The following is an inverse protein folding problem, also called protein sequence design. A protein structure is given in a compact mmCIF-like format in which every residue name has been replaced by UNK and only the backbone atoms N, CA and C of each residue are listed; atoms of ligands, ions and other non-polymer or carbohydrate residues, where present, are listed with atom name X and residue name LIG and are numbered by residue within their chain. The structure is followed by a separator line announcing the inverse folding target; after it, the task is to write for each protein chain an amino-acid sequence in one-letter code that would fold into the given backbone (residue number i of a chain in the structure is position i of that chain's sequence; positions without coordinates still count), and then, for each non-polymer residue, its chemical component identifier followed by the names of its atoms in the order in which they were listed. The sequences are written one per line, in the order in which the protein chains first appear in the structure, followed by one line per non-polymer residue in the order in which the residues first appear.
data_IF_093123430813
#
_entry.id   IF_093123430813
#
_cell.length_a   1.000
_cell.length_b   1.000
_cell.length_c   1.000
_cell.angle_alpha   90.00
_cell.angle_beta   90.00
_cell.angle_gamma   90.00
#
_symmetry.space_group_name_H-M   'P 1'
#
loop_
_entity.id
_entity.type
_entity.pdbx_description
1 polymer ?
#
# COMPACT_ATOMS: atom_id res chain seq x y z
N UNK A 1 -15.16 5.18 20.28
CA UNK A 1 -13.77 5.30 19.28
C UNK A 1 -13.92 4.45 18.09
N UNK A 2 -14.59 4.14 17.28
CA UNK A 2 -15.20 3.31 16.01
C UNK A 2 -13.55 3.21 14.45
N UNK A 3 -12.73 4.54 14.62
CA UNK A 3 -11.90 4.82 13.68
C UNK A 3 -10.66 3.68 13.75
N UNK A 4 -10.00 3.08 15.53
CA UNK A 4 -8.82 2.49 15.25
C UNK A 4 -9.46 0.45 15.54
N UNK A 5 -10.54 0.56 15.70
CA UNK A 5 -11.40 -0.83 15.79
C UNK A 5 -12.22 -1.51 14.81
N UNK A 6 -11.98 -0.98 13.56
CA UNK A 6 -12.56 -1.58 12.55
C UNK A 6 -11.74 -2.64 11.76
N UNK A 7 -12.38 -3.65 11.76
CA UNK A 7 -11.52 -5.28 11.51
C UNK A 7 -11.16 -5.48 10.10
N UNK A 8 -10.32 -5.67 9.17
CA UNK A 8 -9.72 -5.28 8.22
C UNK A 8 -8.95 -6.94 7.40
N UNK A 9 -9.38 -7.37 6.50
CA UNK A 9 -8.39 -8.13 5.26
C UNK A 9 -7.76 -7.53 4.96
N UNK A 10 -6.35 -7.73 5.63
CA UNK A 10 -5.17 -7.15 5.10
C UNK A 10 -3.92 -7.50 4.36
N UNK A 11 -3.81 -7.48 3.10
CA UNK A 11 -2.62 -7.76 1.94
C UNK A 11 -1.06 -7.10 2.17
N UNK A 12 -0.01 -8.02 2.14
CA UNK A 12 1.31 -7.54 1.68
C UNK A 12 1.89 -8.26 0.43
N UNK A 13 2.21 -7.19 -0.22
CA UNK A 13 3.53 -8.06 -1.46
C UNK A 13 4.74 -7.17 -1.26
N UNK A 14 5.48 -7.99 -1.47
CA UNK A 14 7.11 -7.63 -1.65
C UNK A 14 7.63 -7.77 -3.10
N UNK A 15 7.51 -6.69 -3.67
CA UNK A 15 8.10 -6.96 -5.35
C UNK A 15 9.91 -7.52 -4.81
N UNK A 16 9.51 -8.02 -6.33
CA UNK A 16 11.31 -8.96 -6.33
C UNK A 16 12.35 -7.24 -6.39
N UNK A 17 13.69 -7.34 -6.30
CA UNK A 17 14.50 -5.96 -6.19
C UNK A 17 14.59 -5.10 -7.40
N UNK A 18 14.20 -6.17 -8.66
CA UNK A 18 14.62 -5.83 -9.76
C UNK A 18 12.96 -5.71 -10.83
N UNK A 19 12.04 -5.73 -9.75
CA UNK A 19 10.48 -5.82 -10.54
C UNK A 19 10.59 -4.45 -10.77
N UNK A 20 9.72 -4.13 -12.29
CA UNK A 20 9.11 -2.90 -12.77
C UNK A 20 8.69 -2.09 -11.82
N UNK A 21 9.23 -0.85 -11.57
CA UNK A 21 8.29 0.26 -10.47
C UNK A 21 7.18 0.33 -10.63
N UNK A 22 5.88 0.28 -10.10
CA UNK A 22 4.52 0.33 -9.86
C UNK A 22 4.15 1.81 -9.40
N UNK A 23 5.28 2.87 -9.45
CA UNK A 23 4.91 4.28 -9.46
C UNK A 23 5.18 4.45 -11.42
N UNK A 24 5.68 3.94 -12.11
CA UNK A 24 5.65 4.07 -13.64
C UNK A 24 3.92 4.02 -14.41
N UNK A 25 3.32 4.26 -14.86
CA UNK A 25 2.21 4.50 -15.70
C UNK A 25 1.82 3.20 -16.12
N UNK A 26 3.00 2.93 -17.15
CA UNK A 26 2.68 1.33 -17.32
C UNK A 26 2.07 0.33 -16.51
N UNK A 27 2.85 -0.10 -15.45
CA UNK A 27 2.48 -0.53 -14.13
C UNK A 27 1.12 -0.03 -13.14
N UNK A 28 1.02 0.94 -12.86
CA UNK A 28 0.51 1.58 -12.38
C UNK A 28 -1.15 1.73 -13.03
N UNK A 29 -1.63 2.15 -13.69
CA UNK A 29 -2.80 2.06 -14.73
C UNK A 29 -3.76 0.71 -14.38
N UNK A 30 -3.09 -0.40 -14.94
CA UNK A 30 -3.52 -1.72 -15.09
C UNK A 30 -4.06 -1.73 -14.12
N UNK A 31 -2.73 -1.97 -12.72
CA UNK A 31 -3.42 -2.19 -11.26
C UNK A 31 -4.20 -1.05 -11.03
N UNK A 32 -4.40 0.01 -10.75
CA UNK A 32 -5.24 0.94 -10.37
C UNK A 32 -7.29 0.80 -11.37
N UNK A 33 -6.68 0.53 -12.49
CA UNK A 33 -8.10 0.24 -12.88
C UNK A 33 -8.86 -1.00 -12.43
N UNK A 34 -7.68 -2.14 -12.48
CA UNK A 34 -8.42 -3.50 -11.33
C UNK A 34 -8.52 -3.17 -10.23
N UNK A 35 -8.85 -1.77 -9.36
CA UNK A 35 -9.50 -1.76 -8.52
C UNK A 35 -10.67 -0.83 -8.85
N UNK A 36 -11.43 -0.19 -9.66
CA UNK A 36 -12.19 0.80 -9.76
C UNK A 36 -13.36 0.37 -9.00
N UNK A 37 -13.82 -0.89 -9.22
CA UNK A 37 -14.90 -0.97 -9.09
C UNK A 37 -15.31 -1.40 -7.55
N UNK A 38 -14.24 -1.61 -6.69
CA UNK A 38 -13.86 -1.96 -5.71
C UNK A 38 -14.06 -0.74 -4.77
N UNK A 39 -13.07 0.59 -5.56
CA UNK A 39 -12.99 2.43 -5.12
C UNK A 39 -14.20 2.68 -5.16
N UNK A 40 -14.90 2.11 -5.98
CA UNK A 40 -16.66 2.81 -6.52
C UNK A 40 -17.22 2.77 -5.95
N UNK A 41 -17.39 1.27 -4.73
CA UNK A 41 -18.50 0.55 -3.97
C UNK A 41 -18.07 1.20 -2.29
N UNK A 42 -16.84 1.92 -2.07
CA UNK A 42 -16.07 2.50 -1.11
C UNK A 42 -16.85 4.05 -0.99
N UNK A 43 -16.97 5.01 -2.28
CA UNK A 43 -17.13 5.80 -2.44
C UNK A 43 -18.50 6.43 -1.96
N UNK A 44 -19.19 5.32 -1.61
CA UNK A 44 -20.74 5.64 -0.53
C UNK A 44 -20.23 5.94 0.79
N UNK A 45 -19.16 6.27 0.93
CA UNK A 45 -19.15 7.16 2.54
C UNK A 45 -18.54 7.87 2.03
N UNK A 46 -17.76 8.72 0.78
CA UNK A 46 -16.89 9.91 0.05
C UNK A 46 -16.04 9.47 -1.03
N UNK A 47 -15.12 10.24 -1.67
CA UNK A 47 -14.42 10.34 -2.45
C UNK A 47 -13.34 9.44 -1.83
N UNK A 48 -12.72 9.03 -2.64
CA UNK A 48 -11.48 8.52 -2.39
C UNK A 48 -10.43 9.51 -3.25
N UNK A 49 -9.10 9.44 -2.06
CA UNK A 49 -8.29 10.10 -2.36
C UNK A 49 -6.63 9.69 -2.17
N UNK A 50 -5.98 10.20 -2.93
CA UNK A 50 -4.35 9.94 -3.32
C UNK A 50 -3.33 10.95 -2.55
N UNK A 51 -2.54 10.54 -2.00
CA UNK A 51 -0.87 11.45 -1.46
C UNK A 51 0.05 10.75 -2.06
N UNK A 52 1.08 10.99 -3.13
CA UNK A 52 2.00 10.95 -3.65
C UNK A 52 3.29 12.01 -2.66
N UNK A 53 4.49 11.17 -1.89
CA UNK A 53 5.32 11.97 -1.85
C UNK A 53 6.80 11.16 -2.97
N UNK A 54 6.87 12.77 -3.42
CA UNK A 54 8.31 12.89 -4.18
C UNK A 54 8.83 13.69 -4.26
N UNK A 55 10.46 13.59 -4.71
CA UNK A 55 11.08 15.05 -4.59
C UNK A 55 11.70 15.32 -5.95
N UNK A 56 12.22 16.34 -6.50
CA UNK A 56 11.90 16.60 -7.63
C UNK A 56 13.98 16.28 -7.94
N UNK A 57 15.03 16.34 -8.56
CA UNK A 57 15.98 16.10 -8.94
C UNK A 57 16.76 17.20 -7.80
N UNK A 58 16.43 18.16 -7.61
CA UNK A 58 17.00 19.11 -6.51
C UNK A 58 16.52 18.88 -5.22
N UNK A 59 16.20 17.21 -5.26
CA UNK A 59 15.88 17.06 -3.83
C UNK A 59 14.84 17.65 -2.94
N UNK A 60 13.98 18.50 -3.88
CA UNK A 60 12.87 19.55 -2.87
C UNK A 60 11.24 18.52 -3.25
N UNK A 61 10.64 18.37 -2.12
CA UNK A 61 9.37 17.90 -2.55
C UNK A 61 8.25 18.42 -3.43
N UNK A 62 7.48 17.55 -4.10
CA UNK A 62 6.48 17.85 -4.98
C UNK A 62 5.49 18.13 -4.92
N UNK A 63 4.46 18.73 -4.90
CA UNK A 63 3.46 19.27 -4.10
C UNK A 63 2.55 19.27 -5.81
N UNK A 64 1.70 17.87 -4.84
CA UNK A 64 0.87 17.48 -6.22
C UNK A 64 -1.01 18.05 -6.18
N UNK A 65 -0.82 18.84 -4.46
CA UNK A 65 -2.34 19.26 -4.47
C UNK A 65 -3.30 17.92 -4.37
N UNK A 66 -4.78 18.34 -4.48
CA UNK A 66 -5.68 17.47 -4.31
C UNK A 66 -5.93 16.53 -5.12
N UNK A 67 -5.42 14.70 -4.76
CA UNK A 67 -5.09 14.15 -6.06
C UNK A 67 -6.61 12.85 -5.36
N UNK A 68 -7.67 12.48 -6.48
CA UNK A 68 -8.87 11.92 -7.07
C UNK A 68 -8.05 10.02 -7.14
N UNK A 69 -9.28 9.20 -7.03
CA UNK A 69 -9.06 7.35 -7.48
C UNK A 69 -9.43 8.26 -9.25
N UNK A 70 -8.86 8.96 -9.87
CA UNK A 70 -9.03 9.03 -11.56
C UNK A 70 -7.43 8.81 -12.22
N UNK A 71 -7.79 8.74 -13.80
CA UNK A 71 -6.46 9.14 -14.12
C UNK A 71 -5.65 9.89 -14.86
N UNK A 72 -6.74 11.07 -14.09
CA UNK A 72 -6.60 12.58 -14.38
C UNK A 72 -5.23 12.96 -13.35
N UNK A 73 -5.48 12.02 -11.79
CA UNK A 73 -4.87 12.00 -10.88
C UNK A 73 -3.69 11.72 -11.18
N UNK A 74 -4.07 9.99 -11.53
CA UNK A 74 -2.75 9.08 -11.93
C UNK A 74 -1.76 9.67 -12.38
N UNK A 75 -1.90 10.06 -13.91
CA UNK A 75 -1.03 10.73 -14.95
C UNK A 75 -0.14 11.91 -13.88
N UNK A 76 -0.86 12.57 -12.73
CA UNK A 76 0.01 13.45 -12.22
C UNK A 76 1.25 12.79 -11.48
N UNK A 77 1.53 11.99 -11.21
CA UNK A 77 2.61 11.77 -10.34
C UNK A 77 2.87 9.88 -10.60
N UNK A 78 2.23 9.48 -11.43
CA UNK A 78 3.25 8.55 -12.09
C UNK A 78 4.06 8.75 -13.16
N UNK A 79 5.20 7.82 -13.21
CA UNK A 79 6.62 8.11 -14.34
C UNK A 79 6.12 7.69 -15.70
N UNK A 80 6.29 8.25 -16.53
CA UNK A 80 6.55 7.80 -17.98
C UNK A 80 7.96 8.20 -18.31
N UNK A 81 8.32 7.90 -19.74
CA UNK A 81 9.63 8.09 -20.09
C UNK A 81 10.20 9.94 -20.15
N UNK A 82 8.80 10.21 -20.40
CA UNK A 82 9.11 11.92 -20.29
C UNK A 82 9.17 12.26 -18.81
N UNK A 83 9.17 11.51 -17.70
CA UNK A 83 8.63 12.20 -16.63
C UNK A 83 9.57 11.85 -15.39
N UNK A 84 10.14 11.24 -15.40
CA UNK A 84 11.15 9.73 -14.40
C UNK A 84 12.33 10.63 -13.57
N UNK A 85 12.09 11.99 -13.76
CA UNK A 85 13.34 12.71 -13.07
C UNK A 85 12.98 12.89 -11.76
N UNK A 86 11.37 12.55 -11.21
CA UNK A 86 11.42 12.62 -10.03
C UNK A 86 11.93 11.59 -9.35
N UNK A 87 12.02 11.38 -7.70
CA UNK A 87 12.34 10.57 -6.98
C UNK A 87 11.21 9.98 -6.87
N UNK A 88 10.15 9.19 -6.58
CA UNK A 88 8.97 8.37 -6.09
C UNK A 88 9.31 7.65 -4.77
N UNK A 89 8.81 8.46 -3.44
CA UNK A 89 9.11 7.29 -1.96
C UNK A 89 8.21 6.90 -1.94
N UNK A 90 7.13 7.59 -1.70
CA UNK A 90 5.75 6.84 -1.65
C UNK A 90 4.44 6.62 -2.05
N UNK A 91 3.39 6.15 -1.87
CA UNK A 91 1.73 6.55 -2.29
C UNK A 91 1.43 5.87 -1.15
N UNK A 92 0.16 6.72 -0.44
CA UNK A 92 -0.99 6.26 -0.19
C UNK A 92 -2.19 6.63 -0.54
N UNK A 93 -3.47 5.29 -0.73
CA UNK A 93 -4.68 5.94 -1.28
C UNK A 93 -5.57 5.28 -0.26
N UNK A 94 -6.31 6.15 -0.07
CA UNK A 94 -7.36 6.07 0.80
C UNK A 94 -9.59 6.11 0.27
N UNK A 95 -10.09 5.31 0.63
CA UNK A 95 -11.28 5.33 0.25
C UNK A 95 -12.32 4.81 1.14
N UNK A 96 -13.13 5.96 1.54
CA UNK A 96 -13.01 7.70 1.54
C UNK A 96 -12.07 7.98 1.86
N UNK A 97 -11.56 9.19 1.04
CA UNK A 97 -10.03 9.82 1.44
C UNK A 97 -10.19 10.40 3.26
N UNK A 98 -8.90 10.58 3.41
CA UNK A 98 -8.30 10.75 4.90
C UNK A 98 -9.19 11.57 5.61
N UNK A 99 -9.26 12.78 5.07
CA UNK A 99 -10.50 14.06 5.66
C UNK A 99 -11.80 13.53 5.80
N UNK A 100 -12.01 13.05 4.81
CA UNK A 100 -13.47 12.00 5.14
C UNK A 100 -13.42 11.45 6.48
N UNK A 101 -12.37 10.02 6.11
CA UNK A 101 -11.89 9.50 7.69
C UNK A 101 -12.24 10.00 8.77
N UNK A 102 -11.56 11.35 8.77
CA UNK A 102 -10.86 11.56 10.07
C UNK A 102 -12.94 12.44 10.58
N UNK A 103 -13.30 13.57 9.63
CA UNK A 103 -14.66 13.97 9.73
C UNK A 103 -15.52 13.03 10.61
N UNK A 104 -15.64 11.59 9.89
CA UNK A 104 -17.17 10.79 10.42
C UNK A 104 -16.10 9.79 11.57
N UNK A 105 -14.86 10.31 11.94
CA UNK A 105 -14.63 9.35 12.98
C UNK A 105 -14.46 7.40 12.56
N UNK A 106 -14.27 7.41 11.89
CA UNK A 106 -14.04 6.27 11.36
C UNK A 106 -13.46 5.92 9.99
N UNK A 107 -12.16 4.60 10.16
CA UNK A 107 -10.85 4.41 9.31
C UNK A 107 -11.66 4.27 7.43
N UNK A 108 -10.68 3.83 6.61
CA UNK A 108 -11.22 3.89 5.23
C UNK A 108 -12.04 2.62 4.84
N UNK A 109 -12.60 2.25 3.81
CA UNK A 109 -13.01 0.98 3.49
C UNK A 109 -12.35 0.37 2.38
N UNK A 110 -11.59 1.10 2.24
CA UNK A 110 -10.42 0.56 0.82
C UNK A 110 -8.96 1.29 1.59
N UNK A 111 -7.86 0.53 1.72
CA UNK A 111 -6.58 1.91 2.05
C UNK A 111 -5.47 1.26 0.92
N UNK A 112 -4.44 1.56 0.76
CA UNK A 112 -3.62 1.55 -0.11
C UNK A 112 -2.03 2.29 0.25
N UNK A 113 -0.73 1.33 0.54
CA UNK A 113 0.02 2.08 0.70
C UNK A 113 1.41 1.63 0.21
N UNK A 114 2.14 2.13 -1.01
CA UNK A 114 3.23 1.75 -1.70
C UNK A 114 4.29 2.23 -1.40
N UNK A 115 5.67 1.82 -1.17
CA UNK A 115 6.83 2.43 -1.01
C UNK A 115 8.02 1.48 -1.55
N UNK A 116 8.72 2.14 -1.89
CA UNK A 116 10.28 2.47 -3.06
C UNK A 116 11.29 2.37 -1.49
N UNK A 117 11.44 1.09 -1.80
CA UNK A 117 12.91 0.43 -0.66
C UNK A 117 14.18 0.88 -0.95
N UNK A 118 14.95 0.90 -1.82
CA UNK A 118 15.56 1.53 -2.29
C UNK A 118 16.13 2.42 -2.08
N UNK A 119 15.44 3.81 -1.70
CA UNK A 119 15.40 5.40 -1.09
C UNK A 119 15.06 5.11 0.19
N UNK A 120 14.51 4.26 1.07
CA UNK A 120 14.26 4.55 2.51
C UNK A 120 15.22 3.87 3.26
N UNK A 121 16.74 5.03 2.91
CA UNK A 121 18.26 4.38 3.29
C UNK A 121 18.90 3.69 3.47
N UNK A 122 18.78 2.63 1.60
CA UNK A 122 19.73 1.38 1.61
C UNK A 122 20.45 1.56 0.43
N UNK A 123 20.72 2.80 -0.05
CA UNK A 123 21.41 2.89 -1.19
C UNK A 123 22.75 2.28 -1.75
N UNK A 124 23.09 1.66 -2.01
CA UNK A 124 24.14 0.83 -2.44
C UNK A 124 24.06 -0.38 -1.70
N UNK A 125 23.02 -1.11 -0.80
CA UNK A 125 22.94 -2.32 -0.30
C UNK A 125 21.85 -3.64 -1.09
N UNK A 126 22.14 -4.69 -1.05
CA UNK A 126 21.68 -5.47 -2.20
C UNK A 126 19.96 -5.70 -0.94
N UNK A 127 19.20 -5.98 -2.12
CA UNK A 127 17.80 -5.79 -1.18
C UNK A 127 16.83 -6.75 -1.67
N UNK A 128 16.46 -7.57 -0.63
CA UNK A 128 15.70 -8.80 -0.31
C UNK A 128 14.03 -8.56 -1.66
N UNK A 129 13.68 -7.12 -1.91
CA UNK A 129 12.57 -6.37 -2.43
C UNK A 129 12.67 -5.50 -2.60
N UNK A 130 11.93 -4.90 -3.72
CA UNK A 130 12.21 -3.47 -4.56
C UNK A 130 11.47 -2.83 -3.96
N UNK A 131 10.41 -3.12 -3.65
CA UNK A 131 8.98 -2.39 -3.12
C UNK A 131 7.89 -3.36 -2.35
N UNK A 132 7.62 -2.40 -1.51
CA UNK A 132 6.44 -2.47 -0.67
C UNK A 132 4.98 -2.52 -0.85
N UNK A 133 4.13 -2.75 -1.06
CA UNK A 133 2.88 -3.02 -1.39
C UNK A 133 1.89 -2.82 0.40
N UNK A 134 0.92 -2.35 0.95
CA UNK A 134 0.41 -2.97 1.70
C UNK A 134 -1.45 -2.70 1.51
N UNK A 135 -1.83 -3.31 1.22
CA UNK A 135 -3.14 -2.97 1.16
C UNK A 135 -4.38 -3.42 1.83
N UNK A 136 -5.36 -3.06 2.01
CA UNK A 136 -6.31 -3.34 3.47
C UNK A 136 -7.83 -2.90 2.97
N UNK A 137 -8.57 -4.17 3.42
CA UNK A 137 -9.93 -4.03 3.12
C UNK A 137 -11.01 -4.13 3.91
N UNK A 138 -11.79 -3.78 4.48
CA UNK A 138 -12.58 -3.74 5.39
C UNK A 138 -13.95 -4.77 5.60
N UNK A 139 -13.49 -5.67 6.83
CA UNK A 139 -14.31 -6.96 6.59
C UNK A 139 -15.97 -6.93 6.38
N UNK A 140 -16.02 -5.43 6.69
CA UNK A 140 -17.82 -5.64 6.33
C UNK A 140 -17.97 -5.02 4.96
N UNK A 141 -17.01 -4.77 4.16
CA UNK A 141 -17.61 -4.50 2.53
C UNK A 141 -18.00 -5.72 2.22
N UNK A 142 -17.72 -6.90 3.07
CA UNK A 142 -17.74 -8.52 2.25
C UNK A 142 -17.10 -9.38 1.45
N UNK A 143 -17.16 -10.91 1.66
CA UNK A 143 -16.03 -11.71 1.37
C UNK A 143 -15.89 -11.40 -0.25
N UNK A 144 -16.84 -11.08 -1.08
CA UNK A 144 -16.55 -11.09 -2.38
C UNK A 144 -16.05 -9.78 -2.79
N UNK A 145 -15.89 -9.01 -2.11
CA UNK A 145 -15.17 -7.59 -2.23
C UNK A 145 -13.50 -7.89 -1.91
N UNK A 146 -12.99 -8.63 -1.07
CA UNK A 146 -12.04 -9.02 -0.26
C UNK A 146 -11.27 -10.01 -1.69
N UNK A 147 -12.27 -11.11 -1.84
CA UNK A 147 -11.79 -11.51 -3.18
C UNK A 147 -11.42 -11.31 -4.06
N UNK A 148 -12.51 -10.02 -4.51
CA UNK A 148 -11.50 -9.21 -5.52
C UNK A 148 -10.71 -8.42 -5.65
N UNK A 149 -10.11 -7.69 -4.63
CA UNK A 149 -8.90 -7.29 -3.92
C UNK A 149 -7.43 -8.00 -4.00
N UNK A 150 -8.16 -9.18 -3.30
CA UNK A 150 -6.85 -10.72 -3.46
C UNK A 150 -6.67 -10.98 -4.68
N UNK A 151 -7.40 -10.93 -5.92
CA UNK A 151 -7.32 -11.95 -7.03
C UNK A 151 -6.59 -10.22 -8.04
N UNK A 152 -6.45 -9.14 -7.59
CA UNK A 152 -5.81 -7.80 -8.29
C UNK A 152 -4.84 -8.25 -7.76
N UNK A 153 -4.53 -7.98 -6.37
CA UNK A 153 -3.03 -8.58 -5.73
C UNK A 153 -2.61 -9.73 -5.98
N UNK A 154 -3.24 -10.31 -6.40
CA UNK A 154 -2.52 -12.22 -7.50
C UNK A 154 -1.94 -11.40 -8.11
N UNK A 155 -2.99 -11.07 -9.15
CA UNK A 155 -2.52 -10.47 -10.87
C UNK A 155 -1.01 -9.99 -10.71
N UNK A 156 -1.31 -8.66 -9.16
CA UNK A 156 0.42 -8.13 -9.63
C UNK A 156 1.26 -8.51 -9.03
N UNK A 157 0.93 -9.22 -7.89
CA UNK A 157 2.26 -10.25 -7.50
C UNK A 157 3.04 -11.64 -8.37
N UNK A 158 2.01 -11.78 -9.54
CA UNK A 158 2.58 -12.42 -10.37
C UNK A 158 3.40 -11.48 -11.61
N UNK A 159 2.98 -10.60 -11.97
CA UNK A 159 3.41 -9.39 -12.59
C UNK A 159 4.74 -8.50 -12.05
N UNK A 160 4.97 -8.75 -10.57
CA UNK A 160 6.02 -8.09 -10.12
C UNK A 160 6.94 -9.42 -9.14
N UNK A 161 6.94 -10.23 -9.98
CA UNK A 161 7.43 -11.39 -9.42
C UNK A 161 7.87 -11.44 -7.73
N UNK A 162 6.76 -10.92 -6.91
CA UNK A 162 7.06 -10.90 -5.90
C UNK A 162 7.44 -12.10 -5.04
N UNK A 163 8.42 -11.59 -4.15
CA UNK A 163 9.25 -12.87 -3.30
C UNK A 163 8.29 -13.18 -1.90
N UNK A 164 7.17 -12.11 -1.42
CA UNK A 164 6.30 -12.16 -0.46
C UNK A 164 4.57 -11.97 -0.78
N UNK A 165 3.86 -12.78 -1.23
CA UNK A 165 3.00 -12.30 -1.29
C UNK A 165 1.65 -13.11 -0.36
N UNK A 166 1.44 -12.11 0.76
CA UNK A 166 0.42 -12.89 2.26
C UNK A 166 -0.52 -11.76 2.39
N UNK A 167 -1.48 -12.55 3.09
CA UNK A 167 -2.28 -11.94 4.08
C UNK A 167 -2.66 -12.15 5.58
N UNK A 168 -3.14 -11.52 5.98
CA UNK A 168 -3.53 -11.29 7.77
C UNK A 168 -4.57 -10.78 7.83
N UNK A 169 -5.50 -10.92 9.05
CA UNK A 169 -6.41 -9.86 9.81
C UNK A 169 -6.00 -9.39 10.59
N UNK A 170 -6.74 -8.32 10.73
CA UNK A 170 -6.22 -7.57 12.19
C UNK A 170 -7.12 -5.54 12.26
N UNK A 171 -7.43 -5.53 13.21
CA UNK A 171 -8.03 -3.66 13.24
C UNK A 171 -7.11 -3.16 12.79
N UNK A 172 -7.83 -1.77 12.41
CA UNK A 172 -6.81 -0.85 11.70
C UNK A 172 -5.83 -0.04 12.61
N UNK A 173 -6.38 -0.35 13.94
CA UNK A 173 -5.02 0.19 15.43
C UNK A 173 -5.35 -0.58 15.84
N UNK A 174 -4.57 -1.08 17.26
CA UNK A 174 -4.70 -1.59 18.70
C UNK A 174 -4.17 -0.35 19.72
N UNK A 175 -4.91 -1.22 20.67
CA UNK A 175 -5.08 -0.17 22.06
C UNK A 175 -3.58 -0.63 22.39
N UNK A 176 -3.14 1.05 23.12
CA UNK A 176 -1.83 1.07 24.00
C UNK A 176 -2.21 0.80 25.32
N UNK A 177 -1.30 -0.19 25.98
CA UNK A 177 -1.05 -0.07 27.21
C UNK A 177 -1.13 0.97 27.55
N UNK A 178 -0.63 1.84 27.17
CA UNK A 178 -0.01 3.55 28.23
C UNK A 178 -1.51 4.43 28.00
N UNK A 179 -2.48 3.96 26.66
CA UNK A 179 -3.63 4.85 26.44
C UNK A 179 -3.20 4.86 25.12
N UNK A 180 -4.59 5.47 24.20
CA UNK A 180 -4.66 5.51 22.86
C UNK A 180 -4.15 3.96 22.01
N UNK A 181 -3.88 4.26 20.38
CA UNK A 181 -3.55 3.32 19.62
C UNK A 181 -2.45 3.74 19.01
N UNK A 182 -1.81 2.62 18.75
CA UNK A 182 -0.65 2.36 17.77
C UNK A 182 -0.79 1.37 16.77
N UNK A 183 0.28 0.97 16.05
CA UNK A 183 0.21 0.40 14.90
C UNK A 183 -0.77 0.75 14.15
N UNK A 184 -1.07 1.78 13.87
CA UNK A 184 -2.13 1.73 12.56
C UNK A 184 -1.95 0.72 11.34
N UNK A 185 -2.90 0.12 10.48
CA UNK A 185 -2.57 0.03 9.07
C UNK A 185 -1.41 0.75 8.22
N UNK A 186 -1.98 2.07 7.91
CA UNK A 186 -0.90 2.91 7.29
C UNK A 186 0.57 2.81 8.15
N UNK A 187 0.76 2.82 9.38
CA UNK A 187 2.00 2.74 9.57
C UNK A 187 3.22 1.73 9.33
N UNK A 188 2.59 0.49 8.69
CA UNK A 188 3.12 -0.73 7.92
C UNK A 188 4.12 -0.30 7.01
N UNK A 189 4.04 1.13 6.17
CA UNK A 189 4.42 1.86 5.27
C UNK A 189 6.18 1.95 5.96
N UNK A 190 6.06 2.76 7.21
CA UNK A 190 7.42 3.36 8.15
C UNK A 190 7.88 2.17 8.89
N UNK A 191 7.24 1.84 9.40
CA UNK A 191 6.95 0.79 10.74
C UNK A 191 5.98 0.03 11.27
N UNK A 192 6.53 -1.21 12.06
CA UNK A 192 5.77 -2.34 12.29
C UNK A 192 5.20 -3.47 11.72
N UNK A 193 5.59 -3.53 10.53
CA UNK A 193 5.67 -4.52 9.46
C UNK A 193 6.51 -5.38 9.89
N UNK A 194 7.83 -5.24 10.14
CA UNK A 194 9.10 -6.11 10.64
C UNK A 194 9.12 -6.25 12.05
N UNK A 195 10.31 -7.03 12.07
CA UNK A 195 10.90 -7.00 13.78
C UNK A 195 12.05 -6.09 13.71
N UNK A 196 12.17 -5.66 14.64
CA UNK A 196 13.61 -4.23 14.80
C UNK A 196 14.55 -5.01 14.50
N UNK A 197 15.11 -5.51 12.89
CA UNK A 197 16.17 -5.63 12.16
C UNK A 197 16.05 -5.30 10.82
N UNK A 198 17.28 -5.26 9.82
CA UNK A 198 17.21 -5.31 8.66
C UNK A 198 16.85 -6.09 7.87
N UNK A 199 15.26 -5.96 7.06
CA UNK A 199 14.53 -6.69 6.42
C UNK A 199 15.49 -7.43 5.48
N UNK A 200 16.36 -6.80 4.84
CA UNK A 200 17.19 -6.98 3.81
C UNK A 200 18.35 -7.74 3.81
N UNK A 201 18.60 -8.15 5.29
CA UNK A 201 20.23 -8.83 6.01
C UNK A 201 19.96 -10.16 6.42
N UNK A 202 18.40 -10.66 5.93
CA UNK A 202 18.36 -11.98 6.24
C UNK A 202 17.20 -13.12 5.28
N UNK A 203 16.91 -13.99 5.18
CA UNK A 203 15.70 -15.01 4.61
C UNK A 203 14.08 -14.35 5.21
N UNK A 204 13.27 -13.61 3.86
CA UNK A 204 11.85 -13.40 4.65
C UNK A 204 11.08 -14.34 5.21
N UNK A 205 11.50 -15.15 6.06
CA UNK A 205 10.58 -16.12 6.62
C UNK A 205 9.70 -15.51 7.66
N UNK A 206 8.61 -16.59 8.48
CA UNK A 206 7.94 -15.80 9.60
C UNK A 206 8.48 -14.72 10.86
N UNK A 207 10.09 -15.41 10.53
CA UNK A 207 10.33 -14.57 12.47
C UNK A 207 10.67 -12.97 11.67
N UNK A 208 10.40 -12.60 10.37
CA UNK A 208 10.40 -11.66 9.86
C UNK A 208 10.21 -10.43 10.25
N UNK A 209 8.31 -11.26 10.40
CA UNK A 209 7.45 -10.27 10.71
C UNK A 209 6.96 -9.94 11.61
N UNK A 210 6.10 -8.74 12.36
CA UNK A 210 5.79 -8.66 13.40
C UNK A 210 4.65 -9.62 13.86
N UNK A 211 3.41 -9.54 12.62
CA UNK A 211 2.60 -10.11 12.66
C UNK A 211 2.52 -11.64 11.90
N UNK A 212 1.48 -12.57 12.26
CA UNK A 212 1.15 -13.69 11.72
C UNK A 212 0.69 -13.58 9.99
N UNK A 213 1.21 -13.84 8.97
CA UNK A 213 1.28 -13.91 8.29
C UNK A 213 0.64 -15.14 7.37
N UNK A 214 -0.41 -15.26 6.86
CA UNK A 214 -0.47 -16.85 5.79
C UNK A 214 -0.53 -16.45 4.16
N UNK A 215 0.73 -17.00 3.75
CA UNK A 215 1.15 -17.41 2.13
C UNK A 215 0.45 -17.40 2.06
N UNK A 216 -0.06 -16.40 0.38
CA UNK A 216 -1.08 -16.52 -0.53
C UNK A 216 -0.15 -17.39 -1.97
N UNK A 217 -0.98 -18.06 -2.41
CA UNK A 217 0.08 -19.15 -3.79
C UNK A 217 0.06 -17.24 -4.88
N UNK A 218 1.23 -17.63 -5.81
CA UNK A 218 1.27 -16.32 -6.62
C UNK A 218 1.16 -17.57 -7.65
N UNK A 219 0.26 -17.68 -8.00
CA UNK A 219 -0.24 -18.22 -9.53
C UNK A 219 0.70 -18.00 -10.25
N UNK A 220 1.75 -18.22 -10.84
CA UNK A 220 2.37 -17.58 -12.38
C UNK A 220 1.60 -17.59 -13.90
N UNK A 221 1.16 -16.77 -14.17
CA UNK A 221 0.27 -16.43 -15.48
C UNK A 221 1.40 -17.08 -16.48
#
# INVERSE_FOLDING_TARGET
MAFFSRDYEVFLLLAAPDAPALWNAEQWAPFAASLDVLVAQARTRGKAGVRSHQYNPKGKPIAFGRLGWDDTSHAKWTHTPATTQARFMTLEAWAPSWTVCEKDGQAPDVFLALANESLLGLVGKPLQFGQRLVCAIATDMGPEAAATLQASLAQLAAQQDAVVFAHSRRQWGRASPYGGFTGAIQDMLIGGLFQPDDPHARPLDDATFHDAWSKLDIQQA
#
